data_IF_259019433916
#
_entry.id   IF_259019433916
#
_cell.length_a   1.000
_cell.length_b   1.000
_cell.length_c   1.000
_cell.angle_alpha   90.00
_cell.angle_beta   90.00
_cell.angle_gamma   90.00
#
_symmetry.space_group_name_H-M   'P 1'
#
loop_
_entity.id
_entity.type
_entity.pdbx_description
1 polymer ?
#
# COMPACT_ATOMS: atom_id res chain seq x y z
N UNK A 1 -24.20 15.06 -8.92
CA UNK A 1 -24.82 16.56 -8.60
C UNK A 1 -24.98 16.94 -7.19
N UNK A 2 -25.21 15.96 -6.67
CA UNK A 2 -25.87 16.34 -4.83
C UNK A 2 -24.58 16.33 -4.18
N UNK A 3 -23.59 15.22 -4.43
CA UNK A 3 -22.51 15.72 -3.58
C UNK A 3 -21.51 17.18 -4.21
N UNK A 4 -21.29 17.61 -5.21
CA UNK A 4 -21.18 18.84 -5.83
C UNK A 4 -21.54 20.05 -5.47
N UNK A 5 -22.91 19.76 -4.79
CA UNK A 5 -23.80 20.88 -4.54
C UNK A 5 -23.75 20.90 -2.88
N UNK A 6 -23.32 19.91 -2.56
CA UNK A 6 -23.08 20.15 -1.07
C UNK A 6 -21.82 20.51 -0.37
N UNK A 7 -20.67 20.16 -1.60
CA UNK A 7 -19.31 20.62 -1.45
C UNK A 7 -19.34 21.99 -1.70
N UNK A 8 -20.12 22.31 -2.77
CA UNK A 8 -20.04 23.67 -3.10
C UNK A 8 -20.76 24.70 -1.97
N UNK A 9 -21.78 24.38 -1.14
CA UNK A 9 -22.01 24.59 0.03
C UNK A 9 -21.68 24.98 1.35
N UNK A 10 -20.43 24.54 1.16
CA UNK A 10 -19.69 24.10 2.85
C UNK A 10 -18.71 25.27 2.27
N UNK A 11 -18.07 25.22 1.16
CA UNK A 11 -17.32 26.48 0.45
C UNK A 11 -17.35 27.55 1.00
N UNK A 12 -18.41 27.91 0.65
CA UNK A 12 -19.28 29.42 0.52
C UNK A 12 -19.54 29.59 1.86
N UNK A 13 -19.39 28.67 3.01
CA UNK A 13 -19.33 29.10 4.65
C UNK A 13 -17.99 29.66 4.99
N UNK A 14 -16.59 29.36 4.21
CA UNK A 14 -15.50 29.14 4.27
C UNK A 14 -15.36 29.18 5.78
N UNK A 15 -15.31 27.73 6.02
CA UNK A 15 -15.15 27.16 7.57
C UNK A 15 -13.41 26.68 7.52
N UNK A 16 -12.89 27.04 8.93
CA UNK A 16 -11.82 26.63 9.26
C UNK A 16 -11.47 25.56 9.26
N UNK A 17 -12.28 23.96 8.97
CA UNK A 17 -12.17 22.82 8.45
C UNK A 17 -13.38 22.08 7.77
N UNK A 18 -12.65 21.91 6.88
CA UNK A 18 -14.18 20.62 6.16
C UNK A 18 -13.72 19.24 6.30
N UNK A 19 -15.04 18.84 6.81
CA UNK A 19 -15.01 17.30 6.94
C UNK A 19 -15.58 16.41 6.09
N UNK A 20 -15.16 15.09 5.19
CA UNK A 20 -15.57 14.67 4.29
C UNK A 20 -15.37 13.30 4.21
N UNK A 21 -17.13 12.75 4.69
CA UNK A 21 -16.97 11.49 4.89
C UNK A 21 -17.13 10.60 3.40
N UNK A 22 -16.11 10.20 2.99
CA UNK A 22 -16.65 9.27 1.76
C UNK A 22 -17.29 9.62 0.76
N UNK A 23 -16.45 10.90 0.22
CA UNK A 23 -17.44 11.64 -0.71
C UNK A 23 -17.44 11.87 -2.14
N UNK A 24 -16.77 10.51 -2.45
CA UNK A 24 -16.37 10.26 -3.53
C UNK A 24 -16.61 8.74 -4.17
N UNK A 25 -17.16 7.98 -3.07
CA UNK A 25 -17.99 6.56 -3.06
C UNK A 25 -19.09 6.20 -4.32
N UNK A 26 -19.73 6.75 -4.51
CA UNK A 26 -20.96 6.74 -5.12
C UNK A 26 -20.88 7.38 -6.47
N UNK A 27 -19.61 7.67 -6.93
CA UNK A 27 -18.97 8.39 -8.34
C UNK A 27 -18.78 6.88 -8.90
N UNK A 28 -19.07 6.96 -10.54
CA UNK A 28 -18.52 6.58 -11.73
C UNK A 28 -16.80 6.66 -11.68
N UNK A 29 -15.77 6.30 -12.16
CA UNK A 29 -14.72 6.45 -11.82
C UNK A 29 -14.22 7.38 -12.76
N UNK A 30 -14.22 8.11 -13.69
CA UNK A 30 -13.97 8.93 -14.41
C UNK A 30 -14.49 10.32 -13.59
N UNK A 31 -15.77 10.38 -13.10
CA UNK A 31 -16.00 11.82 -12.66
C UNK A 31 -14.95 11.45 -10.94
N UNK A 32 -14.49 10.10 -10.90
CA UNK A 32 -13.91 10.09 -9.51
C UNK A 32 -12.74 10.72 -9.40
N UNK A 33 -12.01 10.76 -10.44
CA UNK A 33 -10.56 10.90 -11.15
C UNK A 33 -10.71 12.31 -11.09
N UNK A 34 -11.83 13.45 -11.64
CA UNK A 34 -12.12 14.56 -11.79
C UNK A 34 -12.11 15.36 -10.41
N UNK A 35 -13.10 14.36 -9.74
CA UNK A 35 -13.68 15.21 -8.26
C UNK A 35 -11.93 14.99 -7.31
N UNK A 36 -11.49 14.03 -7.21
CA UNK A 36 -10.15 13.76 -6.66
C UNK A 36 -9.14 15.31 -7.29
N UNK A 37 -9.03 15.20 -8.51
CA UNK A 37 -8.41 16.65 -8.54
C UNK A 37 -8.61 18.22 -8.52
N UNK A 38 -10.37 17.92 -8.55
CA UNK A 38 -11.20 19.51 -8.26
C UNK A 38 -10.95 19.41 -6.26
N UNK A 39 -11.30 18.81 -5.55
CA UNK A 39 -10.94 18.69 -4.09
C UNK A 39 -9.41 18.76 -4.15
N UNK A 40 -8.18 18.89 -4.75
CA UNK A 40 -6.76 18.72 -4.24
C UNK A 40 -6.23 20.49 -4.50
N UNK A 41 -6.90 20.68 -5.83
CA UNK A 41 -6.93 22.04 -6.02
C UNK A 41 -7.92 23.50 -5.18
N UNK A 42 -8.88 22.78 -4.81
CA UNK A 42 -9.83 23.54 -3.57
C UNK A 42 -8.97 23.37 -2.32
N UNK A 43 -8.45 22.40 -2.02
CA UNK A 43 -7.73 22.57 -0.63
C UNK A 43 -6.22 22.99 -0.66
N UNK A 44 -5.50 23.49 -1.81
CA UNK A 44 -4.24 24.44 -1.98
C UNK A 44 -4.65 25.69 -2.18
N UNK A 45 -5.99 25.54 -2.98
CA UNK A 45 -6.43 27.28 -3.13
C UNK A 45 -6.81 27.98 -1.70
N UNK A 46 -7.47 27.29 -1.24
CA UNK A 46 -8.36 27.79 0.32
C UNK A 46 -7.17 27.44 1.65
N UNK A 47 -6.14 26.14 1.43
CA UNK A 47 -5.25 26.71 2.51
C UNK A 47 -5.71 25.94 4.16
N UNK A 48 -7.04 25.62 3.81
CA UNK A 48 -8.05 25.29 5.17
C UNK A 48 -7.16 23.84 5.48
N UNK A 49 -7.67 23.20 6.82
CA UNK A 49 -7.67 21.90 7.10
C UNK A 49 -8.63 21.08 6.62
N UNK A 50 -8.46 20.13 6.35
CA UNK A 50 -9.70 19.30 5.94
C UNK A 50 -9.12 17.85 6.22
N UNK A 51 -10.25 17.02 6.76
CA UNK A 51 -10.29 15.70 7.33
C UNK A 51 -11.53 15.15 6.70
N UNK A 52 -10.56 14.11 6.23
CA UNK A 52 -10.93 13.14 4.52
C UNK A 52 -10.97 11.98 5.08
N UNK A 53 -12.65 11.20 4.68
CA UNK A 53 -12.23 9.74 4.85
C UNK A 53 -12.85 9.13 3.95
N UNK A 54 -11.87 7.86 3.75
CA UNK A 54 -12.09 7.30 2.79
C UNK A 54 -11.48 5.64 2.87
N UNK A 55 -11.76 4.79 2.27
CA UNK A 55 -11.57 3.90 2.37
C UNK A 55 -10.75 2.86 0.67
N UNK A 56 -10.49 3.96 0.07
CA UNK A 56 -9.77 3.90 -0.86
C UNK A 56 -8.66 5.08 -1.04
N UNK A 57 -7.30 3.86 -1.13
CA UNK A 57 -6.41 4.07 -1.08
C UNK A 57 -5.45 5.08 -2.05
N UNK A 58 -5.64 4.81 -3.17
CA UNK A 58 -5.45 6.04 -4.68
C UNK A 58 -6.26 7.41 -3.78
N UNK A 59 -7.50 7.75 -3.21
CA UNK A 59 -7.57 9.09 -3.03
C UNK A 59 -6.70 9.48 -1.52
N UNK A 60 -6.47 8.35 -0.54
CA UNK A 60 -5.45 8.45 0.36
C UNK A 60 -4.02 8.90 0.20
N UNK A 61 -4.04 8.19 -0.63
CA UNK A 61 -1.98 8.55 -1.75
C UNK A 61 -1.69 9.88 -2.09
N UNK A 62 -2.88 10.09 -2.56
CA UNK A 62 -2.96 10.86 -3.83
C UNK A 62 -3.55 12.76 -3.39
N UNK A 63 -4.58 12.72 -2.19
CA UNK A 63 -4.67 13.73 -1.90
C UNK A 63 -4.61 13.87 -0.01
N UNK A 64 -3.66 13.15 0.42
CA UNK A 64 -3.51 14.11 1.67
C UNK A 64 -2.21 14.18 2.17
N UNK A 65 -1.78 15.39 2.92
CA UNK A 65 -0.49 15.39 3.53
C UNK A 65 -0.34 14.56 4.63
N UNK A 66 -0.96 14.34 5.73
CA UNK A 66 -0.85 13.28 6.49
C UNK A 66 -2.50 11.98 6.15
N UNK A 67 -1.77 10.90 6.29
CA UNK A 67 -3.02 9.87 6.36
C UNK A 67 -2.72 9.26 8.06
N UNK A 68 -4.17 8.56 8.46
CA UNK A 68 -4.26 7.81 9.64
C UNK A 68 -4.63 6.27 9.20
N UNK A 69 -4.04 5.97 9.46
CA UNK A 69 -4.38 4.54 8.99
C UNK A 69 -5.18 4.19 10.60
N UNK A 70 -6.36 3.09 9.76
CA UNK A 70 -7.32 2.66 11.11
C UNK A 70 -7.57 1.08 11.06
N UNK A 71 -7.29 0.60 11.57
CA UNK A 71 -7.29 -1.08 11.72
C UNK A 71 -8.18 -1.08 13.58
N UNK A 72 -9.37 -1.85 13.21
CA UNK A 72 -10.65 -2.14 14.58
C UNK A 72 -10.24 -1.50 15.15
N UNK A 73 -10.60 -0.19 14.34
CA UNK A 73 -10.91 1.12 15.69
C UNK A 73 -10.14 1.87 16.62
N UNK A 74 -8.54 0.97 15.98
CA UNK A 74 -6.92 1.82 16.42
C UNK A 74 -6.62 2.18 15.14
N UNK A 75 -5.38 3.52 15.96
CA UNK A 75 -4.34 3.62 14.66
C UNK A 75 -3.31 2.34 14.71
N UNK A 76 -3.59 2.33 13.67
CA UNK A 76 -2.50 1.38 13.51
C UNK A 76 -0.92 2.50 12.72
N UNK A 77 -1.13 3.62 11.82
CA UNK A 77 -0.01 4.03 11.99
C UNK A 77 -0.21 5.59 11.27
N UNK A 78 0.38 6.47 11.18
CA UNK A 78 -0.22 8.20 11.15
C UNK A 78 1.78 8.91 10.53
N UNK A 79 1.33 9.00 9.51
CA UNK A 79 2.60 9.59 8.40
C UNK A 79 1.90 10.16 7.36
N UNK A 80 3.06 10.64 6.34
CA UNK A 80 2.91 11.23 4.99
C UNK A 80 2.73 9.45 3.77
N UNK A 81 2.37 9.66 2.98
CA UNK A 81 1.46 8.64 2.25
C UNK A 81 2.73 7.70 1.82
N UNK A 82 4.27 8.48 1.82
CA UNK A 82 5.19 7.84 1.40
C UNK A 82 6.03 6.82 1.82
N UNK A 83 5.70 7.80 3.18
CA UNK A 83 6.39 7.16 4.55
C UNK A 83 5.26 5.64 5.19
N UNK A 84 3.81 5.76 4.57
CA UNK A 84 3.62 4.51 4.81
C UNK A 84 3.48 3.50 3.95
N UNK A 85 3.70 4.08 2.72
CA UNK A 85 3.96 2.76 1.79
C UNK A 85 4.99 2.43 2.04
N UNK A 86 6.82 3.16 2.13
CA UNK A 86 8.09 2.54 2.09
C UNK A 86 8.23 1.69 3.61
N UNK A 87 7.60 2.38 4.95
CA UNK A 87 7.80 2.13 5.99
C UNK A 87 6.64 1.49 6.79
N UNK A 88 5.96 0.47 6.72
CA UNK A 88 4.59 0.62 6.51
C UNK A 88 5.18 -0.41 8.89
N UNK A 89 4.70 0.45 9.10
CA UNK A 89 4.58 -0.03 10.95
C UNK A 89 3.82 -1.45 11.15
N UNK A 90 2.75 -1.88 10.46
CA UNK A 90 1.93 -2.96 10.27
C UNK A 90 1.76 -4.06 9.30
N UNK A 91 1.76 -5.10 9.43
CA UNK A 91 1.16 -5.93 8.27
C UNK A 91 -0.23 -5.56 7.49
N UNK A 92 -1.08 -5.41 8.53
CA UNK A 92 -2.48 -4.53 8.14
C UNK A 92 -1.98 -2.84 6.95
N UNK A 93 -1.14 -2.24 7.52
CA UNK A 93 -1.04 -0.79 6.50
C UNK A 93 0.00 -1.50 5.42
N UNK A 94 1.18 -2.04 5.48
CA UNK A 94 1.80 -3.19 4.29
C UNK A 94 1.01 -3.54 3.55
N UNK A 95 0.00 -4.19 3.62
CA UNK A 95 -1.16 -4.84 2.92
C UNK A 95 -2.07 -3.90 2.39
N UNK A 96 -2.51 -3.17 2.83
CA UNK A 96 -3.57 -1.44 2.57
C UNK A 96 -3.17 -1.08 1.99
N UNK A 97 -1.98 -0.70 1.83
CA UNK A 97 -1.20 1.00 1.17
C UNK A 97 -0.69 0.01 -0.11
N UNK A 98 -0.87 0.64 -0.86
CA UNK A 98 -0.39 0.04 -2.48
C UNK A 98 -1.14 -1.13 -3.13
N UNK A 99 -1.32 -0.78 -4.66
CA UNK A 99 -2.20 -1.35 -5.48
C UNK A 99 -1.11 -1.75 -6.62
N UNK A 100 -0.74 -3.04 -7.32
CA UNK A 100 -1.96 -4.59 -6.37
C UNK A 100 -1.02 -4.24 -4.90
N UNK A 101 -1.35 -5.46 -4.24
CA UNK A 101 -1.32 -5.41 -2.33
C UNK A 101 0.07 -5.86 -2.43
N UNK A 102 1.07 -5.79 -1.62
CA UNK A 102 2.06 -6.51 -1.33
C UNK A 102 1.99 -7.95 -1.34
N UNK A 103 2.63 -8.30 -1.74
CA UNK A 103 3.06 -10.01 -1.55
C UNK A 103 3.57 -10.59 -0.11
N UNK A 104 3.07 -11.17 0.86
CA UNK A 104 3.39 -11.72 2.06
C UNK A 104 3.60 -13.15 2.00
N UNK A 105 5.22 -13.66 2.36
CA UNK A 105 5.36 -14.87 2.42
C UNK A 105 6.17 -15.60 3.64
N UNK A 106 5.71 -15.85 4.31
CA UNK A 106 6.50 -16.70 5.54
C UNK A 106 7.63 -17.30 5.53
N UNK A 107 8.92 -16.96 6.20
CA UNK A 107 9.57 -17.18 6.35
C UNK A 107 10.65 -18.08 7.38
N UNK A 108 11.53 -18.39 7.35
CA UNK A 108 12.38 -19.17 8.60
C UNK A 108 13.77 -17.97 8.70
N UNK A 109 13.85 -17.87 9.96
CA UNK A 109 15.08 -17.53 10.17
C UNK A 109 16.21 -18.05 10.22
N UNK A 110 17.59 -18.02 9.10
CA UNK A 110 18.45 -19.02 9.74
C UNK A 110 19.66 -18.39 10.05
N UNK A 111 20.12 -17.15 10.02
CA UNK A 111 21.00 -16.14 10.75
C UNK A 111 20.46 -14.60 10.79
N UNK A 112 21.14 -14.00 11.30
CA UNK A 112 20.75 -12.49 11.98
C UNK A 112 21.56 -11.66 12.39
N UNK A 113 21.97 -10.62 12.25
CA UNK A 113 22.73 -9.75 12.68
C UNK A 113 22.25 -8.34 12.44
N UNK A 114 22.96 -7.30 13.12
CA UNK A 114 22.88 -5.97 13.06
C UNK A 114 22.73 -5.67 11.50
N UNK A 115 23.18 -5.67 10.87
CA UNK A 115 23.38 -5.67 9.12
C UNK A 115 22.98 -6.08 7.90
N UNK A 116 22.54 -7.67 8.59
CA UNK A 116 21.62 -8.22 7.51
C UNK A 116 20.80 -9.18 8.53
N UNK A 117 19.90 -10.11 7.33
CA UNK A 117 19.04 -11.35 8.05
C UNK A 117 19.26 -12.75 6.97
N UNK A 118 19.69 -13.13 6.90
CA UNK A 118 19.13 -14.08 5.99
C UNK A 118 18.01 -15.67 6.76
N UNK A 119 17.14 -15.42 5.30
CA UNK A 119 15.90 -16.11 5.88
C UNK A 119 15.89 -17.20 4.39
N UNK A 120 15.37 -17.94 4.94
CA UNK A 120 14.77 -19.20 4.38
C UNK A 120 13.22 -19.44 3.78
N UNK A 121 12.84 -18.84 2.57
CA UNK A 121 11.93 -19.30 1.83
C UNK A 121 11.01 -20.78 2.12
N UNK A 122 9.43 -20.87 1.38
CA UNK A 122 9.41 -22.15 1.11
C UNK A 122 10.08 -22.43 0.07
N UNK A 123 10.20 -23.71 -0.38
CA UNK A 123 10.95 -24.32 -1.26
C UNK A 123 12.72 -24.69 -1.06
N UNK A 124 12.98 -23.98 0.44
CA UNK A 124 14.70 -24.02 0.53
C UNK A 124 15.26 -23.10 -0.45
N UNK A 125 14.80 -22.09 -0.50
CA UNK A 125 14.89 -20.73 -0.93
C UNK A 125 15.82 -19.82 -0.19
N UNK A 126 17.13 -19.95 -0.16
CA UNK A 126 17.52 -18.83 0.95
C UNK A 126 17.81 -17.25 0.82
N UNK A 127 17.54 -15.95 0.86
CA UNK A 127 17.84 -14.56 0.65
C UNK A 127 18.47 -13.89 2.15
N UNK A 128 19.37 -13.62 1.53
CA UNK A 128 19.99 -12.10 2.07
C UNK A 128 19.83 -10.95 2.02
N UNK A 129 19.33 -9.96 3.36
CA UNK A 129 18.33 -8.61 3.05
C UNK A 129 19.16 -8.27 3.97
N UNK A 130 19.43 -6.84 3.45
CA UNK A 130 20.41 -5.54 3.87
C UNK A 130 19.38 -4.91 5.07
N UNK A 131 18.96 -5.87 5.95
CA UNK A 131 18.10 -5.30 7.22
C UNK A 131 18.42 -5.60 8.61
N UNK A 132 18.08 -4.80 9.47
CA UNK A 132 18.48 -4.58 11.24
C UNK A 132 17.82 -6.36 11.76
N UNK A 133 18.63 -7.00 11.61
CA UNK A 133 18.13 -8.33 12.35
C UNK A 133 18.51 -8.51 13.57
N UNK A 134 18.67 -7.63 14.66
CA UNK A 134 19.67 -7.71 15.76
C UNK A 134 18.40 -7.76 16.84
N UNK A 135 17.10 -8.24 16.32
CA UNK A 135 16.41 -8.92 17.16
C UNK A 135 15.37 -9.92 17.07
N UNK A 136 16.27 -10.68 15.89
CA UNK A 136 15.71 -11.83 15.22
C UNK A 136 16.20 -12.96 15.89
N UNK A 137 15.85 -14.00 15.96
CA UNK A 137 16.41 -15.44 16.40
C UNK A 137 16.41 -16.33 15.49
N UNK A 138 17.69 -17.25 15.34
CA UNK A 138 17.52 -18.38 14.65
C UNK A 138 16.49 -19.10 14.80
N UNK A 139 15.67 -20.03 13.56
CA UNK A 139 14.06 -20.60 13.63
C UNK A 139 13.13 -19.80 14.07
N UNK A 140 13.35 -18.82 14.15
CA UNK A 140 12.21 -17.96 14.45
C UNK A 140 10.93 -17.61 13.11
N UNK A 141 9.90 -17.59 12.78
CA UNK A 141 8.88 -17.63 11.89
C UNK A 141 9.38 -16.09 11.31
N UNK A 142 9.11 -15.20 10.35
CA UNK A 142 9.05 -13.97 9.82
C UNK A 142 8.32 -14.09 8.56
N UNK A 143 7.57 -12.63 8.18
CA UNK A 143 7.31 -12.42 7.33
C UNK A 143 7.62 -11.70 6.04
N UNK A 144 8.19 -12.21 5.07
CA UNK A 144 8.70 -11.21 4.15
C UNK A 144 7.76 -10.45 3.47
N UNK A 145 7.70 -8.92 3.08
CA UNK A 145 7.07 -8.69 2.39
C UNK A 145 7.38 -8.12 1.17
N UNK A 146 7.27 -8.04 -0.22
CA UNK A 146 7.76 -7.63 -1.59
C UNK A 146 6.22 -7.14 -2.40
N UNK A 147 6.44 -6.15 -2.44
CA UNK A 147 5.85 -5.22 -3.70
C UNK A 147 5.95 -5.83 -5.03
N UNK A 148 4.89 -6.11 -5.58
CA UNK A 148 4.76 -6.40 -6.87
C UNK A 148 5.73 -5.77 -7.96
N UNK A 149 6.19 -4.57 -7.61
CA UNK A 149 6.67 -4.16 -8.66
C UNK A 149 8.65 -4.18 -8.16
N UNK A 150 8.43 -4.72 -6.80
CA UNK A 150 9.63 -5.32 -7.21
C UNK A 150 10.39 -6.62 -7.41
N UNK A 151 9.03 -7.11 -8.13
CA UNK A 151 9.44 -8.36 -8.82
C UNK A 151 9.44 -8.12 -10.34
N UNK A 152 10.30 -8.97 -10.91
CA UNK A 152 10.78 -8.92 -12.10
C UNK A 152 10.50 -10.12 -12.99
N UNK A 153 10.55 -10.17 -14.07
CA UNK A 153 11.71 -11.26 -15.04
C UNK A 153 13.33 -10.58 -15.53
N UNK A 154 14.20 -10.09 -14.55
CA UNK A 154 15.22 -9.95 -14.78
C UNK A 154 16.02 -10.97 -14.66
N UNK A 155 16.94 -11.16 -15.19
CA UNK A 155 17.93 -12.23 -15.74
C UNK A 155 19.16 -12.22 -14.56
N UNK A 156 19.22 -11.02 -14.01
CA UNK A 156 20.38 -10.08 -13.30
C UNK A 156 20.27 -10.33 -11.56
N UNK A 157 18.50 -10.77 -11.37
CA UNK A 157 18.30 -10.56 -10.17
C UNK A 157 18.83 -11.67 -8.89
N UNK A 158 19.44 -11.12 -7.75
CA UNK A 158 19.74 -11.46 -6.13
C UNK A 158 19.21 -12.73 -6.10
N UNK A 159 17.97 -13.22 -6.60
CA UNK A 159 17.08 -14.50 -6.24
C UNK A 159 16.39 -14.88 -7.72
N UNK A 160 15.41 -15.46 -7.50
CA UNK A 160 14.88 -16.35 -8.64
C UNK A 160 13.72 -17.18 -8.15
N UNK A 161 12.49 -16.54 -8.01
CA UNK A 161 11.26 -17.86 -7.30
C UNK A 161 10.38 -18.21 -8.69
N UNK A 162 10.50 -19.66 -8.46
CA UNK A 162 9.79 -20.21 -9.69
C UNK A 162 8.33 -20.26 -9.45
N UNK A 163 7.17 -19.81 -10.15
CA UNK A 163 6.07 -20.63 -10.31
C UNK A 163 5.08 -20.78 -11.17
N UNK A 164 3.27 -21.36 -10.68
CA UNK A 164 2.62 -21.57 -12.15
C UNK A 164 2.13 -20.33 -12.11
N UNK A 165 1.79 -20.15 -13.39
CA UNK A 165 0.84 -18.67 -13.71
C UNK A 165 -0.35 -19.43 -13.57
N UNK A 166 -1.44 -18.64 -12.62
CA UNK A 166 -2.76 -18.66 -12.49
C UNK A 166 -3.57 -17.66 -13.39
N UNK A 167 -3.14 -16.80 -13.38
CA UNK A 167 -3.94 -15.78 -14.11
C UNK A 167 -2.72 -14.58 -14.96
N UNK A 168 -3.38 -14.16 -15.51
CA UNK A 168 -2.85 -12.72 -16.66
C UNK A 168 -4.07 -11.93 -16.70
N UNK A 169 -3.72 -10.42 -15.72
CA UNK A 169 -3.86 -9.45 -16.25
C UNK A 169 -3.78 -8.23 -17.04
N UNK A 170 -4.54 -8.07 -17.80
CA UNK A 170 -3.70 -7.23 -18.86
C UNK A 170 -4.37 -5.28 -18.97
N UNK A 171 -3.64 -5.08 -18.31
CA UNK A 171 -4.54 -3.42 -17.82
C UNK A 171 -4.09 -2.43 -19.17
N UNK A 172 -3.14 -3.03 -19.67
CA UNK A 172 -3.37 -1.59 -21.24
C UNK A 172 -1.89 -1.26 -20.77
N UNK A 173 -1.61 -0.47 -19.76
CA UNK A 173 -0.51 0.23 -19.25
C UNK A 173 0.30 -0.66 -18.28
N UNK A 174 -0.13 -2.03 -17.79
CA UNK A 174 0.68 -2.85 -16.82
C UNK A 174 0.10 -4.06 -17.30
N UNK A 175 0.44 -5.00 -16.81
CA UNK A 175 0.42 -6.89 -16.83
C UNK A 175 0.87 -7.15 -15.80
N UNK A 176 -0.18 -7.77 -14.71
CA UNK A 176 -0.39 -8.54 -13.29
C UNK A 176 0.14 -9.41 -13.93
N UNK A 177 0.36 -10.68 -13.49
CA UNK A 177 0.69 -12.10 -13.65
C UNK A 177 0.98 -12.66 -11.83
N UNK A 178 -0.54 -13.11 -12.14
CA UNK A 178 -0.43 -13.97 -10.32
C UNK A 178 -0.23 -15.50 -10.41
N UNK A 179 0.88 -16.05 -9.87
CA UNK A 179 1.69 -17.26 -9.79
C UNK A 179 1.39 -17.95 -8.32
N UNK A 180 1.30 -19.18 -8.68
CA UNK A 180 1.42 -19.58 -7.16
C UNK A 180 3.09 -20.31 -7.42
N UNK A 181 3.78 -19.77 -6.08
CA UNK A 181 5.16 -19.68 -5.51
C UNK A 181 5.50 -21.32 -4.52
N UNK A 182 5.74 -22.83 -5.26
CA UNK A 182 5.82 -22.74 -3.76
C UNK A 182 5.11 -22.96 -2.34
N UNK A 183 4.08 -23.62 -2.69
CA UNK A 183 2.76 -23.44 -1.89
C UNK A 183 2.80 -22.09 -1.58
N UNK A 184 3.28 -21.06 -2.02
CA UNK A 184 2.17 -19.69 -1.45
C UNK A 184 1.48 -19.02 -2.80
N UNK A 185 0.50 -18.96 -2.49
CA UNK A 185 -0.75 -18.84 -3.10
C UNK A 185 -0.42 -17.52 -3.28
N UNK A 186 -0.87 -16.55 -4.60
CA UNK A 186 -1.38 -15.38 -5.73
C UNK A 186 -0.14 -14.53 -5.23
N UNK A 187 0.86 -14.63 -5.37
CA UNK A 187 2.17 -14.24 -5.78
C UNK A 187 1.69 -13.05 -6.76
N UNK A 188 2.19 -11.58 -6.59
CA UNK A 188 1.83 -10.76 -8.24
C UNK A 188 3.19 -9.98 -8.51
#
# INVERSE_FOLDING_TARGET
QRQRVAIGRTIVREPEVFLFDEPLSNLDASLRVQMRIEISRLHKRLGATMVYVTHDQVEAMTMADKIVALDNGTIAQVGNPMELYHYPATRFVAGFIGSPKMNFIDCTVVSASSQSATIVMPGDHHLELPVNGGELSEGETVTLGIRPEHLSEDQEADMYLQGEVHVVERLGYQTLVHLDVNNVEGVI
#
